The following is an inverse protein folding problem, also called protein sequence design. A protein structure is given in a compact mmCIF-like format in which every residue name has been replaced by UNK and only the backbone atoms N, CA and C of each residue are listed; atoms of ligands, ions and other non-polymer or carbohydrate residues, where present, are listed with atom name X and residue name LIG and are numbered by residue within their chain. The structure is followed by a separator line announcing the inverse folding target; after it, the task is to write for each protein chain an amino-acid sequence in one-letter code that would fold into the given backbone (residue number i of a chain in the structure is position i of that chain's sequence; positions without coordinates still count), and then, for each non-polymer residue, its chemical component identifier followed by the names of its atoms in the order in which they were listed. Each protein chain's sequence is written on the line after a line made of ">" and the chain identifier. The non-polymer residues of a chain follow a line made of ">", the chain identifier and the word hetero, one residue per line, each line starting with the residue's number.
data_IF_699049429901
#
_entry.id   IF_699049429901
#
_cell.length_a   1.000
_cell.length_b   1.000
_cell.length_c   1.000
_cell.angle_alpha   90.00
_cell.angle_beta   90.00
_cell.angle_gamma   90.00
#
_symmetry.space_group_name_H-M   'P 1'
#
loop_
_entity.id
_entity.type
_entity.pdbx_description
1 polymer ?
#
# COMPACT_ATOMS: atom_id res chain seq x y z
N UNK A 1 15.98 14.91 -7.72
CA UNK A 1 14.75 15.57 -8.17
C UNK A 1 13.84 16.33 -7.10
N UNK A 2 13.53 18.05 -6.13
CA UNK A 2 12.68 17.27 -4.99
C UNK A 2 11.94 18.70 -6.25
N UNK A 3 10.60 18.52 -6.00
CA UNK A 3 9.68 18.89 -6.37
C UNK A 3 8.34 18.83 -5.12
N UNK A 4 8.01 20.78 -5.21
CA UNK A 4 6.50 21.11 -4.30
C UNK A 4 5.77 21.74 -5.28
N UNK A 5 4.29 21.60 -5.52
CA UNK A 5 3.77 22.12 -6.55
C UNK A 5 2.35 22.05 -5.68
N UNK A 6 0.98 23.16 -5.82
CA UNK A 6 -0.07 22.92 -6.05
C UNK A 6 -0.75 23.20 -7.75
N UNK A 7 -1.66 22.41 -7.91
CA UNK A 7 -2.09 22.59 -9.25
C UNK A 7 -3.05 21.59 -8.92
N UNK A 8 -4.33 22.21 -10.08
CA UNK A 8 -5.27 21.20 -10.84
C UNK A 8 -5.13 19.95 -10.77
N UNK A 9 -4.45 19.79 -11.94
CA UNK A 9 -4.14 18.28 -12.19
C UNK A 9 -2.24 18.60 -12.70
N UNK A 10 -2.06 17.08 -12.40
CA UNK A 10 -0.72 16.63 -12.46
C UNK A 10 -0.26 15.53 -13.31
N UNK A 11 0.76 15.25 -13.96
CA UNK A 11 0.78 14.12 -14.63
C UNK A 11 2.41 13.65 -14.89
N UNK A 12 3.18 13.33 -14.18
CA UNK A 12 4.36 13.33 -14.41
C UNK A 12 4.82 11.57 -14.47
N UNK A 13 6.20 11.51 -15.46
CA UNK A 13 7.10 10.63 -16.13
C UNK A 13 8.03 11.05 -15.77
N UNK A 14 8.87 10.04 -15.31
CA UNK A 14 10.56 10.50 -14.34
C UNK A 14 11.61 9.35 -14.62
N UNK A 15 12.74 9.15 -14.91
CA UNK A 15 13.93 8.33 -14.15
C UNK A 15 14.98 8.99 -13.53
N UNK A 16 15.27 8.58 -12.81
CA UNK A 16 16.21 9.47 -11.62
C UNK A 16 16.74 8.71 -10.74
N UNK A 17 17.84 9.22 -9.77
CA UNK A 17 18.46 8.23 -8.91
C UNK A 17 17.87 8.81 -7.60
N UNK A 18 17.01 9.61 -7.30
CA UNK A 18 16.74 10.30 -5.94
C UNK A 18 15.70 11.03 -6.23
N UNK A 19 14.22 10.92 -5.90
CA UNK A 19 13.06 11.82 -6.59
C UNK A 19 12.52 12.15 -4.64
N UNK A 20 11.83 13.23 -4.22
CA UNK A 20 11.25 13.74 -3.41
C UNK A 20 10.45 14.87 -3.64
N UNK A 21 8.81 14.50 -3.18
CA UNK A 21 8.00 15.19 -3.78
C UNK A 21 6.88 15.08 -2.58
N UNK A 22 6.43 16.46 -2.54
CA UNK A 22 5.24 17.21 -1.89
C UNK A 22 4.57 17.55 -2.64
N UNK A 23 2.65 17.57 -2.42
CA UNK A 23 2.01 18.02 -3.89
C UNK A 23 0.50 18.35 -2.87
N UNK A 24 -0.15 19.01 -3.63
CA UNK A 24 -1.98 19.63 -2.99
C UNK A 24 -2.22 19.81 -4.68
N UNK A 25 -3.00 18.58 -5.12
CA UNK A 25 -3.41 18.65 -6.61
C UNK A 25 -5.23 18.32 -6.16
N UNK A 26 -6.13 18.40 -7.10
CA UNK A 26 -7.37 17.80 -7.72
C UNK A 26 -6.76 16.14 -8.14
N UNK A 27 -6.34 15.88 -9.28
CA UNK A 27 -5.02 14.84 -10.15
C UNK A 27 -4.03 14.45 -10.47
N UNK A 28 -3.95 13.50 -10.15
CA UNK A 28 -2.38 13.10 -9.79
C UNK A 28 -2.48 11.74 -10.68
N UNK A 29 -1.77 11.79 -11.91
CA UNK A 29 -0.81 10.54 -12.52
C UNK A 29 0.94 10.18 -12.54
N UNK A 30 1.19 9.35 -12.29
CA UNK A 30 2.53 9.51 -11.65
C UNK A 30 2.92 7.94 -11.60
N UNK A 31 4.16 8.49 -12.91
CA UNK A 31 4.89 6.76 -13.55
C UNK A 31 6.25 7.49 -12.87
N UNK A 32 6.52 5.66 -12.48
CA UNK A 32 8.44 6.45 -12.30
C UNK A 32 9.07 4.75 -11.79
N UNK A 33 10.60 5.45 -12.60
CA UNK A 33 11.76 4.04 -11.77
C UNK A 33 12.84 4.69 -11.64
N UNK A 34 13.45 5.15 -10.14
CA UNK A 34 14.29 5.02 -9.14
C UNK A 34 14.56 4.65 -8.03
N UNK A 35 16.21 5.47 -7.73
CA UNK A 35 16.68 4.15 -6.92
C UNK A 35 15.50 4.89 -5.06
N UNK A 36 15.40 5.90 -5.09
CA UNK A 36 14.79 6.40 -3.76
C UNK A 36 13.89 7.34 -3.85
N UNK A 37 12.90 6.79 -3.24
CA UNK A 37 11.46 8.05 -3.66
C UNK A 37 11.08 8.24 -2.21
N UNK A 38 11.14 10.15 -1.86
CA UNK A 38 10.18 9.99 -0.60
C UNK A 38 8.65 10.54 -1.03
N UNK A 39 7.50 10.54 -0.74
CA UNK A 39 6.72 11.42 -1.30
C UNK A 39 5.92 11.61 -0.59
N UNK A 40 5.05 12.44 -0.37
CA UNK A 40 4.12 13.23 0.35
C UNK A 40 2.60 13.86 -0.06
N UNK A 41 1.51 13.73 -0.25
CA UNK A 41 0.48 14.04 -0.85
C UNK A 41 -0.76 14.21 -0.22
N UNK A 42 -1.50 15.37 -0.34
CA UNK A 42 -2.65 15.55 -0.46
C UNK A 42 -3.64 16.05 -2.11
N UNK A 43 -4.32 14.48 -2.22
CA UNK A 43 -5.60 14.66 -3.77
C UNK A 43 -6.66 13.87 -3.79
N UNK A 44 -7.10 14.78 -4.59
CA UNK A 44 -8.48 13.96 -4.43
C UNK A 44 -8.60 12.56 -5.03
N UNK A 45 -7.93 12.41 -6.43
CA UNK A 45 -7.36 11.48 -6.97
C UNK A 45 -6.07 11.10 -7.24
N UNK A 46 -5.84 9.83 -6.90
CA UNK A 46 -4.05 9.73 -7.11
C UNK A 46 -4.32 7.98 -8.07
N UNK A 47 -3.80 7.89 -8.75
CA UNK A 47 -3.27 7.28 -9.45
C UNK A 47 -1.32 6.72 -9.81
N UNK A 48 -1.21 5.74 -9.56
CA UNK A 48 0.45 6.04 -9.12
C UNK A 48 1.03 4.26 -9.70
N UNK A 49 1.92 4.16 -10.28
CA UNK A 49 2.83 3.08 -11.16
C UNK A 49 4.18 3.44 -10.69
N UNK A 50 4.58 2.43 -9.65
CA UNK A 50 5.87 2.35 -9.36
C UNK A 50 6.65 1.79 -9.49
N UNK A 51 8.41 1.12 -9.91
CA UNK A 51 9.14 0.26 -9.57
C UNK A 51 10.98 1.14 -9.30
N UNK A 52 10.85 0.92 -7.93
CA UNK A 52 12.15 1.88 -7.17
C UNK A 52 12.16 0.56 -5.70
N UNK A 53 14.26 0.88 -5.45
CA UNK A 53 14.47 0.25 -4.75
C UNK A 53 14.11 0.21 -3.38
N UNK A 54 13.84 2.10 -2.97
CA UNK A 54 13.18 2.05 -1.45
C UNK A 54 12.63 3.13 -1.96
N UNK A 55 11.10 3.59 -1.20
CA UNK A 55 9.84 3.94 -1.12
C UNK A 55 9.34 4.21 0.38
N UNK A 56 9.32 5.15 0.54
CA UNK A 56 8.37 6.24 1.42
C UNK A 56 7.58 6.78 0.65
N UNK A 57 6.12 6.47 1.39
CA UNK A 57 4.75 7.04 0.64
C UNK A 57 4.19 7.33 2.14
N UNK A 58 3.69 8.96 1.92
CA UNK A 58 2.51 9.30 3.12
C UNK A 58 1.03 10.01 2.53
N UNK A 59 0.16 9.33 2.34
CA UNK A 59 -1.04 9.75 1.28
C UNK A 59 -1.84 10.18 2.20
N UNK A 60 -2.77 11.38 1.62
CA UNK A 60 -4.44 11.52 2.52
C UNK A 60 -5.43 11.80 1.29
N UNK A 61 -6.14 11.19 0.52
CA UNK A 61 -7.01 11.20 -0.55
C UNK A 61 -8.14 10.00 -0.70
N UNK A 62 -8.81 10.76 -1.61
CA UNK A 62 -10.12 9.96 -1.83
C UNK A 62 -9.84 8.56 -2.46
N UNK A 63 -9.78 8.66 -3.54
CA UNK A 63 -9.69 7.64 -4.47
C UNK A 63 -7.70 7.65 -4.87
N UNK A 64 -7.08 6.78 -4.36
CA UNK A 64 -6.19 5.67 -4.52
C UNK A 64 -5.89 4.56 -5.25
N UNK A 65 -5.20 4.34 -6.29
CA UNK A 65 -5.19 3.21 -7.04
C UNK A 65 -3.33 3.49 -7.23
N UNK A 66 -2.75 1.98 -6.59
CA UNK A 66 -1.01 1.92 -6.82
C UNK A 66 -0.75 0.23 -7.00
N UNK A 67 -0.24 0.58 -8.01
CA UNK A 67 0.59 -0.46 -8.69
C UNK A 67 2.33 -0.42 -8.06
N UNK A 68 2.69 -1.53 -7.48
CA UNK A 68 4.12 -1.55 -7.25
C UNK A 68 5.34 -2.30 -7.06
N UNK A 69 6.93 -2.08 -7.52
CA UNK A 69 7.40 -3.31 -7.81
C UNK A 69 8.44 -2.64 -6.75
N UNK A 70 9.22 -2.85 -5.63
CA UNK A 70 9.90 -2.58 -4.89
C UNK A 70 11.00 -3.16 -3.67
N UNK A 71 12.11 -2.95 -3.85
CA UNK A 71 13.12 -3.90 -2.51
C UNK A 71 12.54 -3.62 -0.96
N UNK A 72 12.22 -2.33 -0.68
CA UNK A 72 11.57 -1.81 0.76
C UNK A 72 10.43 -0.70 0.83
N UNK A 73 9.48 -1.07 1.30
CA UNK A 73 8.48 -0.24 1.42
C UNK A 73 8.08 0.29 2.35
N UNK A 74 7.67 1.57 2.78
CA UNK A 74 6.86 2.19 3.95
C UNK A 74 5.71 3.08 3.40
N UNK A 75 4.69 2.79 4.02
CA UNK A 75 3.44 3.27 3.28
C UNK A 75 2.87 2.96 4.61
N UNK A 76 2.27 5.06 4.56
CA UNK A 76 1.40 5.53 5.53
C UNK A 76 0.09 6.16 4.62
N UNK A 77 -0.87 6.02 5.07
CA UNK A 77 -2.21 6.25 4.04
C UNK A 77 -3.71 6.84 4.59
N UNK A 78 -4.16 7.23 4.44
CA UNK A 78 -5.84 7.51 5.06
C UNK A 78 -6.53 7.86 3.79
N UNK A 79 -7.80 7.22 3.29
CA UNK A 79 -8.59 7.39 2.04
C UNK A 79 -9.79 6.60 2.40
N UNK A 80 -10.63 7.32 1.35
CA UNK A 80 -11.87 6.52 1.32
C UNK A 80 -12.13 5.14 0.32
N UNK A 81 -11.33 5.64 -0.47
CA UNK A 81 -11.19 4.24 -0.92
C UNK A 81 -10.13 3.93 -1.67
N UNK A 82 -8.93 2.68 -1.71
CA UNK A 82 -8.23 1.93 -1.76
C UNK A 82 -7.80 0.96 -2.74
N UNK A 83 -7.24 0.65 -3.72
CA UNK A 83 -6.84 -0.48 -3.99
C UNK A 83 -4.95 -0.28 -4.40
N UNK A 84 -4.76 -1.23 -4.05
CA UNK A 84 -3.14 -1.77 -4.32
C UNK A 84 -2.63 -3.29 -4.85
N UNK A 85 -2.15 -2.71 -5.61
CA UNK A 85 -1.01 -4.03 -6.18
C UNK A 85 0.60 -3.96 -5.71
N UNK A 86 1.27 -5.27 -5.34
CA UNK A 86 2.21 -4.75 -4.65
C UNK A 86 2.87 -6.00 -4.90
N UNK A 87 4.43 -6.06 -5.27
CA UNK A 87 5.42 -7.12 -4.75
C UNK A 87 6.86 -6.62 -4.64
N UNK A 88 7.15 -7.07 -3.32
CA UNK A 88 8.12 -6.22 -2.56
C UNK A 88 8.85 -7.63 -1.91
N UNK A 89 10.20 -6.98 -1.02
CA UNK A 89 10.71 -7.76 -0.49
C UNK A 89 10.43 -7.34 0.92
N UNK A 90 10.72 -6.25 1.42
CA UNK A 90 9.80 -5.92 3.15
C UNK A 90 8.96 -5.03 2.60
N UNK A 91 7.55 -5.05 3.30
CA UNK A 91 6.73 -4.09 3.05
C UNK A 91 6.25 -3.52 4.95
N UNK A 92 6.09 -2.39 5.13
CA UNK A 92 5.40 -1.82 6.23
C UNK A 92 4.20 -1.36 5.61
N UNK A 93 3.35 -1.37 6.24
CA UNK A 93 1.96 -0.42 5.87
C UNK A 93 1.29 -0.57 6.90
N UNK A 94 0.72 0.74 7.22
CA UNK A 94 -0.45 1.43 8.33
C UNK A 94 -1.71 1.90 7.41
N UNK A 95 -2.93 1.79 7.67
CA UNK A 95 -3.91 2.53 7.10
C UNK A 95 -5.19 2.48 7.85
N UNK A 96 -5.82 3.55 7.41
CA UNK A 96 -6.90 3.92 7.83
C UNK A 96 -7.95 4.01 6.33
N UNK A 97 -8.72 3.30 6.10
CA UNK A 97 -9.85 3.44 5.10
C UNK A 97 -10.79 3.01 4.71
N UNK A 98 -12.42 3.45 4.76
CA UNK A 98 -13.60 2.88 4.16
C UNK A 98 -13.62 1.66 3.04
N UNK A 99 -13.06 1.71 2.09
CA UNK A 99 -12.62 0.58 1.58
C UNK A 99 -11.74 -0.01 1.00
N UNK A 100 -10.93 -0.98 1.40
CA UNK A 100 -9.74 -1.28 0.66
C UNK A 100 -9.53 -2.75 -0.03
N UNK A 101 -9.42 -3.19 -1.06
CA UNK A 101 -8.78 -3.91 -1.78
C UNK A 101 -7.34 -3.73 -2.12
N UNK A 102 -6.81 -4.63 -1.53
CA UNK A 102 -4.95 -5.40 -1.27
C UNK A 102 -4.39 -6.54 -2.03
N UNK A 103 -3.86 -6.57 -2.91
CA UNK A 103 -2.68 -8.21 -3.30
C UNK A 103 -1.43 -7.54 -3.09
N UNK A 104 -0.91 -9.02 -3.06
CA UNK A 104 0.44 -8.83 -2.52
C UNK A 104 1.17 -10.01 -2.34
N UNK A 105 2.22 -9.96 -3.17
CA UNK A 105 3.29 -10.94 -2.52
C UNK A 105 4.50 -10.37 -2.19
N UNK A 106 5.19 -11.14 -1.55
CA UNK A 106 6.12 -10.29 -0.47
C UNK A 106 7.15 -10.80 0.54
N UNK A 107 8.10 -10.89 0.90
CA UNK A 107 9.00 -12.07 1.60
C UNK A 107 8.81 -11.47 3.12
N UNK A 108 8.50 -10.41 3.90
CA UNK A 108 8.38 -9.78 4.76
C UNK A 108 7.45 -8.86 4.59
N UNK A 109 5.80 -8.83 5.69
CA UNK A 109 5.16 -8.00 5.64
C UNK A 109 4.35 -7.34 6.98
N UNK A 110 4.65 -6.50 7.34
CA UNK A 110 4.30 -5.96 8.80
C UNK A 110 2.71 -4.75 8.10
N UNK A 111 1.62 -5.38 8.85
CA UNK A 111 0.38 -4.94 8.12
C UNK A 111 -0.85 -4.04 9.00
N UNK A 112 -1.20 -3.06 9.27
CA UNK A 112 -1.84 -2.68 10.91
C UNK A 112 -2.87 -1.43 9.77
N UNK A 113 -4.56 -2.31 10.31
CA UNK A 113 -5.26 -1.08 9.16
C UNK A 113 -6.66 -1.23 10.17
N UNK A 114 -7.31 -0.67 10.18
CA UNK A 114 -8.78 -0.15 10.37
C UNK A 114 -9.67 0.18 9.51
N UNK A 115 -10.57 -0.58 9.17
CA UNK A 115 -11.28 -0.36 8.07
C UNK A 115 -12.49 -0.67 8.01
N UNK A 116 -13.55 -0.34 7.13
CA UNK A 116 -15.34 -0.93 7.34
C UNK A 116 -15.45 -2.10 6.18
N UNK A 117 -14.79 -2.25 4.96
CA UNK A 117 -14.50 -2.96 4.52
C UNK A 117 -13.41 -3.58 3.77
N UNK A 118 -12.70 -4.84 4.06
CA UNK A 118 -11.51 -5.00 3.03
C UNK A 118 -11.73 -6.26 2.76
N UNK A 119 -11.17 -6.32 1.09
CA UNK A 119 -10.64 -7.46 0.92
C UNK A 119 -8.97 -7.55 0.92
N UNK A 120 -8.69 -8.78 1.27
CA UNK A 120 -7.25 -9.28 1.44
C UNK A 120 -6.77 -10.58 0.61
N UNK A 121 -5.97 -10.20 -0.42
CA UNK A 121 -5.44 -11.73 -1.36
C UNK A 121 -4.08 -11.31 -0.67
N UNK A 122 -3.27 -12.40 -0.12
CA UNK A 122 -1.58 -12.37 -0.07
C UNK A 122 -0.78 -13.65 -0.38
N UNK A 123 0.29 -13.50 -0.29
CA UNK A 123 1.19 -14.64 -0.61
C UNK A 123 2.66 -14.31 -0.17
N UNK A 124 3.35 -14.80 1.04
CA UNK A 124 3.78 -14.27 2.01
C UNK A 124 4.56 -15.33 2.83
N UNK A 125 6.06 -15.08 3.17
CA UNK A 125 7.36 -15.84 3.93
C UNK A 125 6.75 -15.56 5.44
N UNK A 126 6.87 -14.24 5.92
CA UNK A 126 6.38 -13.99 6.91
C UNK A 126 5.64 -12.72 7.13
N UNK A 127 4.25 -13.14 7.48
CA UNK A 127 3.34 -12.00 8.16
C UNK A 127 3.12 -11.79 9.57
N UNK A 128 2.68 -10.32 9.77
CA UNK A 128 2.91 -9.90 10.89
C UNK A 128 1.07 -8.95 10.80
N UNK A 129 -0.20 -9.40 11.30
CA UNK A 129 -0.95 -8.46 10.79
C UNK A 129 -2.20 -7.96 12.05
N UNK A 130 -2.38 -6.93 12.55
CA UNK A 130 -3.21 -6.88 13.17
C UNK A 130 -4.24 -5.57 12.22
N UNK A 131 -5.74 -6.10 12.84
CA UNK A 131 -6.77 -5.45 11.92
C UNK A 131 -8.13 -5.12 13.02
N UNK A 132 -8.48 -3.99 12.51
CA UNK A 132 -10.21 -3.91 13.15
C UNK A 132 -10.89 -3.22 11.94
N UNK A 133 -11.53 -4.48 11.84
CA UNK A 133 -12.51 -4.28 10.50
C UNK A 133 -14.19 -4.76 10.60
N UNK A 134 -15.10 -4.13 9.86
CA UNK A 134 -16.55 -4.07 10.33
C UNK A 134 -16.87 -5.63 9.14
N UNK A 135 -16.32 -5.52 7.67
CA UNK A 135 -16.40 -6.67 7.03
C UNK A 135 -14.95 -7.02 6.43
N UNK A 136 -14.55 -8.49 6.31
CA UNK A 136 -13.02 -8.80 5.83
C UNK A 136 -13.19 -10.15 5.02
N UNK A 137 -12.99 -9.94 4.01
CA UNK A 137 -12.53 -11.36 3.02
C UNK A 137 -10.98 -11.49 3.23
N UNK A 138 -10.47 -12.21 3.40
CA UNK A 138 -9.24 -12.92 3.67
C UNK A 138 -8.81 -13.91 2.83
N UNK A 139 -7.68 -14.09 1.87
CA UNK A 139 -7.18 -15.20 1.55
C UNK A 139 -5.31 -15.27 1.73
N UNK A 140 -5.39 -16.13 2.48
CA UNK A 140 -3.78 -15.93 2.46
C UNK A 140 -3.12 -17.46 2.19
N UNK A 141 -1.97 -17.41 1.57
CA UNK A 141 -1.05 -18.64 1.32
C UNK A 141 0.21 -17.85 2.28
N UNK A 142 0.91 -18.69 3.53
CA UNK A 142 1.48 -18.29 4.63
C UNK A 142 2.65 -18.85 4.55
N UNK A 143 3.95 -18.91 5.27
CA UNK A 143 5.30 -19.97 6.34
C UNK A 143 4.87 -19.63 7.84
N UNK A 144 5.20 -18.44 7.85
CA UNK A 144 4.84 -17.79 9.68
C UNK A 144 3.79 -16.67 9.35
N UNK A 145 2.65 -16.46 10.44
CA UNK A 145 1.59 -15.85 10.34
C UNK A 145 1.84 -15.37 11.82
N UNK A 146 1.80 -14.17 12.27
CA UNK A 146 1.19 -13.58 13.48
C UNK A 146 -0.03 -12.66 13.25
N UNK A 147 -1.22 -13.00 14.09
CA UNK A 147 -2.21 -12.59 13.67
C UNK A 147 -3.24 -11.72 14.73
N UNK A 148 -3.62 -10.74 14.76
CA UNK A 148 -4.67 -10.02 16.09
C UNK A 148 -5.54 -9.46 14.97
N UNK A 149 -7.05 -9.63 15.02
CA UNK A 149 -7.95 -9.24 14.52
C UNK A 149 -9.35 -9.27 15.22
N UNK A 150 -9.82 -7.48 15.43
CA UNK A 150 -10.85 -7.39 15.95
C UNK A 150 -11.93 -7.14 15.02
N UNK A 151 -13.05 -8.24 14.67
CA UNK A 151 -13.65 -8.34 13.34
C UNK A 151 -15.57 -8.55 13.45
N UNK A 152 -16.28 -7.93 13.14
CA UNK A 152 -17.96 -8.06 13.39
C UNK A 152 -17.97 -9.06 12.21
N UNK A 153 -17.90 -9.40 10.67
CA UNK A 153 -17.81 -10.00 9.42
C UNK A 153 -16.60 -11.01 8.73
N UNK A 154 -16.43 -12.27 8.96
CA UNK A 154 -14.86 -12.51 8.40
C UNK A 154 -15.34 -13.58 7.76
N UNK A 155 -15.09 -13.72 6.17
CA UNK A 155 -14.76 -14.91 5.43
C UNK A 155 -13.42 -15.22 5.25
N UNK A 156 -13.04 -16.35 5.78
CA UNK A 156 -11.55 -16.71 5.68
C UNK A 156 -11.07 -17.98 4.74
N UNK A 157 -10.12 -17.91 4.13
CA UNK A 157 -9.32 -18.71 3.60
C UNK A 157 -7.96 -18.45 3.73
N UNK A 158 -7.05 -19.89 4.13
CA UNK A 158 -5.54 -19.78 4.38
C UNK A 158 -5.14 -20.66 5.28
N UNK A 159 -3.88 -21.24 4.09
CA UNK A 159 -2.93 -21.95 3.99
C UNK A 159 -1.86 -21.83 4.50
N UNK A 160 -1.12 -22.36 5.57
CA UNK A 160 -0.01 -22.32 6.84
C UNK A 160 0.66 -23.00 6.40
N UNK A 161 1.98 -23.62 5.15
CA UNK A 161 3.19 -24.31 5.45
C UNK A 161 3.73 -24.13 6.63
N UNK A 162 3.55 -24.94 7.94
CA UNK A 162 4.54 -25.18 8.49
C UNK A 162 5.47 -25.86 8.02
N UNK A 163 6.77 -25.76 8.50
CA UNK A 163 7.74 -26.52 7.91
C UNK A 163 8.27 -26.39 9.20
N UNK A 164 8.80 -27.50 9.80
CA UNK A 164 9.49 -27.66 11.07
C UNK A 164 10.63 -27.25 11.01
#
# INVERSE_FOLDING_TARGET
>A
MNLSTVVNKMNLSTAVNKMNLSTVVNKMNLSTVVNKMNLSTVVNKMNLSTVVNKMNLSTAVNKKNLSTVVNKMNLSTVVNKMNLSTVVNKMNLSTVVNKMNLSTVVNKMNLSTVVNKMNLSTVVNKMNLSTVVNKMNLSTVVNKMNLSTVVNKMNLSTVVNKMN
#
